data_IF_964554251581
#
_entry.id   IF_964554251581
#
_cell.length_a   1.000
_cell.length_b   1.000
_cell.length_c   1.000
_cell.angle_alpha   90.00
_cell.angle_beta   90.00
_cell.angle_gamma   90.00
#
_symmetry.space_group_name_H-M   'P 1'
#
loop_
_entity.id
_entity.type
_entity.pdbx_description
1 polymer ?
#
# COMPACT_ATOMS: atom_id res chain seq x y z
N UNK A 1 16.76 -5.56 6.82
CA UNK A 1 15.36 -4.85 6.96
C UNK A 1 14.51 -4.71 8.95
N UNK A 2 14.68 -5.65 9.29
CA UNK A 2 14.88 -6.06 10.70
C UNK A 2 15.52 -4.96 11.87
N UNK A 3 16.69 -4.60 11.04
CA UNK A 3 17.23 -3.71 11.79
C UNK A 3 16.36 -2.14 11.96
N UNK A 4 16.17 -1.87 10.48
CA UNK A 4 15.26 -0.31 10.04
C UNK A 4 14.25 0.22 10.88
N UNK A 5 13.51 -1.85 10.99
CA UNK A 5 11.90 -1.72 11.97
C UNK A 5 12.46 -1.23 13.09
N UNK A 6 13.21 -2.29 13.75
CA UNK A 6 13.61 -1.31 15.34
C UNK A 6 13.94 0.28 15.53
N UNK A 7 14.95 0.28 14.41
CA UNK A 7 15.41 1.98 14.74
C UNK A 7 14.30 2.65 14.29
N UNK A 8 13.36 2.14 13.50
CA UNK A 8 12.29 3.19 13.10
C UNK A 8 11.05 3.28 14.31
N UNK A 9 11.18 1.68 14.87
CA UNK A 9 10.46 2.03 16.31
C UNK A 9 10.79 2.85 17.53
N UNK A 10 12.05 2.68 17.83
CA UNK A 10 13.15 3.49 18.66
C UNK A 10 12.85 4.95 18.37
N UNK A 11 12.67 5.22 16.92
CA UNK A 11 12.66 6.78 16.40
C UNK A 11 11.09 7.18 17.02
N UNK A 12 10.15 6.87 16.75
CA UNK A 12 8.92 6.67 16.86
C UNK A 12 8.76 7.06 18.48
N UNK A 13 9.01 6.36 19.51
CA UNK A 13 9.23 5.92 21.26
C UNK A 13 9.90 7.25 21.34
N UNK A 14 11.07 7.65 20.74
CA UNK A 14 12.02 8.80 21.26
C UNK A 14 11.16 10.13 20.57
N UNK A 15 11.12 10.30 19.62
CA UNK A 15 9.49 11.37 19.31
C UNK A 15 8.73 11.81 19.94
N UNK A 16 8.09 10.87 20.70
CA UNK A 16 6.77 10.54 21.34
C UNK A 16 6.80 11.25 22.71
N UNK A 17 8.23 10.59 23.40
CA UNK A 17 9.16 11.41 24.74
C UNK A 17 10.12 12.57 24.27
N UNK A 18 9.90 13.19 23.33
CA UNK A 18 10.18 14.63 23.04
C UNK A 18 11.55 14.84 22.67
N UNK A 19 12.23 13.52 22.48
CA UNK A 19 14.06 13.49 22.46
C UNK A 19 14.25 13.46 20.68
N UNK A 20 13.65 14.91 20.87
CA UNK A 20 14.26 14.80 19.31
C UNK A 20 15.51 14.71 18.44
N UNK A 21 16.26 15.33 18.90
CA UNK A 21 17.57 14.67 18.31
C UNK A 21 18.08 13.03 18.67
N UNK A 22 17.30 12.67 19.34
CA UNK A 22 17.62 11.29 19.38
C UNK A 22 17.07 10.50 18.69
N UNK A 23 15.71 10.61 17.78
CA UNK A 23 14.88 10.42 17.48
C UNK A 23 15.11 10.50 15.94
N UNK A 24 16.03 12.01 15.45
CA UNK A 24 16.47 12.05 14.25
C UNK A 24 17.83 11.12 13.75
N UNK A 25 18.91 10.82 15.18
CA UNK A 25 19.56 9.92 14.67
C UNK A 25 19.05 8.37 14.45
N UNK A 26 17.71 8.03 15.25
CA UNK A 26 17.42 6.62 14.92
C UNK A 26 16.27 6.67 13.77
N UNK A 27 15.99 7.44 12.75
CA UNK A 27 15.54 7.46 11.60
C UNK A 27 16.58 7.64 10.77
N UNK A 28 17.55 8.26 10.61
CA UNK A 28 18.88 8.42 9.80
C UNK A 28 19.13 6.89 10.23
N UNK A 29 19.87 6.39 10.75
CA UNK A 29 20.10 4.84 11.05
C UNK A 29 19.10 4.29 10.20
N UNK A 30 17.99 3.84 10.27
CA UNK A 30 16.76 3.58 9.32
C UNK A 30 16.70 3.75 7.98
N UNK A 31 16.89 4.81 7.70
CA UNK A 31 17.58 5.57 6.45
C UNK A 31 18.39 5.34 5.37
N UNK A 32 19.63 4.85 6.31
CA UNK A 32 20.80 4.22 6.19
C UNK A 32 20.89 2.56 5.27
N UNK A 33 20.40 2.17 6.65
CA UNK A 33 19.92 0.46 6.60
C UNK A 33 18.96 0.38 5.11
N UNK A 34 17.62 1.29 4.99
CA UNK A 34 17.42 0.36 4.00
C UNK A 34 18.18 1.27 2.76
N UNK A 35 18.57 2.19 2.44
CA UNK A 35 19.84 2.44 1.27
C UNK A 35 20.50 1.62 0.96
N UNK A 36 21.58 0.95 1.96
CA UNK A 36 22.00 -0.24 1.58
C UNK A 36 21.15 -1.58 1.22
N UNK A 37 20.49 -1.79 2.16
CA UNK A 37 19.55 -2.98 1.19
C UNK A 37 19.07 -2.49 -0.19
N UNK A 38 18.56 -1.38 -0.41
CA UNK A 38 18.33 -1.00 -1.92
C UNK A 38 19.32 -1.15 -2.86
N UNK A 39 21.13 -0.56 -2.26
CA UNK A 39 22.03 -0.86 -3.63
C UNK A 39 22.66 -2.42 -3.00
N UNK A 40 22.20 -3.51 -2.42
CA UNK A 40 22.02 -4.29 -2.49
C UNK A 40 21.49 -5.33 -3.37
N UNK A 41 20.25 -5.00 -3.44
CA UNK A 41 19.49 -5.85 -3.96
C UNK A 41 19.62 -5.01 -5.59
N UNK A 42 20.15 -3.84 -5.84
CA UNK A 42 20.47 -2.87 -7.40
C UNK A 42 21.44 -3.80 -7.72
N UNK A 43 22.40 -4.13 -7.42
CA UNK A 43 23.73 -4.63 -7.09
C UNK A 43 23.31 -5.90 -7.79
N UNK A 44 22.29 -7.30 -7.06
CA UNK A 44 21.93 -8.75 -7.11
C UNK A 44 21.07 -8.38 -8.60
N UNK A 45 20.30 -7.06 -8.98
CA UNK A 45 19.64 -7.01 -10.08
C UNK A 45 20.62 -6.97 -11.14
N UNK A 46 21.41 -6.10 -11.00
CA UNK A 46 22.69 -5.59 -12.12
C UNK A 46 23.71 -6.88 -12.44
N UNK A 47 23.91 -7.58 -11.80
CA UNK A 47 24.71 -8.88 -11.14
C UNK A 47 24.02 -9.98 -12.06
N UNK A 48 22.72 -9.60 -12.57
CA UNK A 48 21.76 -10.80 -13.61
C UNK A 48 22.80 -10.83 -14.98
N UNK A 49 23.69 -11.23 -15.00
CA UNK A 49 24.26 -11.80 -16.23
C UNK A 49 24.47 -13.06 -15.80
N UNK A 50 24.01 -13.94 -17.17
CA UNK A 50 24.55 -15.33 -17.24
C UNK A 50 25.83 -15.19 -17.86
N UNK A 51 26.83 -15.40 -17.14
CA UNK A 51 28.44 -15.73 -17.09
C UNK A 51 28.28 -17.86 -17.69
N UNK A 52 28.22 -17.20 -19.15
CA UNK A 52 29.18 -18.13 -20.13
C UNK A 52 30.75 -17.66 -19.70
N UNK A 53 31.08 -19.24 -19.29
CA UNK A 53 32.86 -19.66 -19.51
C UNK A 53 33.30 -18.67 -17.74
N UNK A 54 33.77 -20.00 -17.61
CA UNK A 54 34.71 -20.07 -16.69
C UNK A 54 34.91 -20.93 -15.87
N UNK A 55 35.90 -22.27 -16.05
CA UNK A 55 35.64 -24.14 -15.27
C UNK A 55 35.99 -23.41 -14.01
N UNK A 56 35.46 -23.98 -12.60
CA UNK A 56 36.15 -24.43 -12.02
C UNK A 56 34.89 -25.83 -11.51
N UNK A 57 35.43 -26.62 -10.70
CA UNK A 57 34.77 -27.56 -10.61
C UNK A 57 33.38 -27.73 -9.40
N UNK A 58 32.58 -27.98 -10.05
CA UNK A 58 31.00 -28.48 -8.98
C UNK A 58 30.59 -29.65 -9.35
N UNK A 59 30.92 -30.56 -8.25
CA UNK A 59 30.40 -32.02 -8.22
C UNK A 59 28.36 -32.03 -7.64
N UNK A 60 27.86 -32.81 -8.05
CA UNK A 60 26.26 -32.94 -7.97
C UNK A 60 25.37 -32.94 -9.15
N UNK A 61 25.68 -33.88 -10.54
CA UNK A 61 24.36 -33.52 -11.49
C UNK A 61 23.08 -33.62 -10.68
N UNK A 62 22.46 -32.96 -9.98
CA UNK A 62 21.09 -32.90 -9.40
C UNK A 62 19.41 -32.81 -10.05
N UNK A 63 19.21 -33.81 -10.90
CA UNK A 63 18.12 -33.57 -11.58
C UNK A 63 17.80 -32.95 -12.80
N UNK A 64 17.92 -33.83 -13.77
CA UNK A 64 16.94 -33.19 -15.17
C UNK A 64 15.49 -33.41 -15.17
N UNK A 65 14.86 -32.61 -14.04
CA UNK A 65 13.81 -32.78 -13.61
C UNK A 65 12.89 -31.96 -14.60
N UNK A 66 12.59 -32.41 -15.85
CA UNK A 66 11.68 -31.38 -16.78
C UNK A 66 10.41 -31.76 -16.36
N UNK A 67 10.10 -32.03 -14.50
CA UNK A 67 8.72 -31.78 -14.32
C UNK A 67 8.29 -30.44 -13.90
N UNK A 68 7.53 -29.59 -14.41
CA UNK A 68 6.75 -28.36 -14.00
C UNK A 68 6.46 -28.43 -12.77
N UNK A 69 6.76 -28.51 -11.86
CA UNK A 69 6.51 -28.11 -10.41
C UNK A 69 5.87 -26.87 -10.20
N UNK A 70 4.57 -27.21 -10.03
CA UNK A 70 3.34 -25.77 -10.12
C UNK A 70 3.56 -24.90 -8.64
N UNK A 71 4.56 -25.96 -7.76
CA UNK A 71 4.88 -25.09 -6.04
C UNK A 71 6.87 -24.38 -6.71
N UNK A 72 7.20 -24.48 -7.75
CA UNK A 72 8.51 -23.58 -8.09
C UNK A 72 7.74 -22.29 -8.48
N UNK A 73 7.22 -21.57 -7.16
CA UNK A 73 6.81 -20.37 -7.44
C UNK A 73 7.46 -19.32 -8.51
N UNK A 74 7.38 -18.93 -9.84
CA UNK A 74 7.91 -17.93 -10.31
C UNK A 74 6.42 -16.99 -9.75
N UNK A 75 6.51 -15.09 -9.26
CA UNK A 75 5.21 -15.07 -9.51
C UNK A 75 4.46 -15.16 -10.24
N UNK A 76 3.11 -15.03 -9.35
CA UNK A 76 1.72 -15.73 -10.42
C UNK A 76 1.62 -14.48 -11.38
N UNK A 77 1.81 -14.77 -12.66
CA UNK A 77 2.02 -13.62 -13.58
C UNK A 77 0.39 -13.15 -13.45
N UNK A 78 0.88 -11.82 -12.96
CA UNK A 78 -0.67 -10.65 -12.98
C UNK A 78 -1.19 -10.99 -13.93
N UNK A 79 -2.90 -11.65 -13.31
CA UNK A 79 -3.64 -12.09 -14.65
C UNK A 79 -4.44 -10.48 -14.70
N UNK A 80 -4.54 -10.41 -15.88
CA UNK A 80 -4.92 -9.05 -16.14
C UNK A 80 -6.27 -8.86 -16.22
N UNK A 81 -6.70 -8.70 -14.63
CA UNK A 81 -7.96 -8.79 -14.28
C UNK A 81 -8.83 -7.16 -14.70
N UNK A 82 -9.95 -8.07 -16.02
CA UNK A 82 -10.58 -7.19 -16.51
C UNK A 82 -11.47 -6.21 -15.55
N UNK A 83 -10.86 -4.68 -14.79
CA UNK A 83 -11.47 -3.84 -14.44
C UNK A 83 -12.63 -3.14 -15.05
N UNK A 84 -14.01 -3.17 -14.68
CA UNK A 84 -14.55 -2.21 -15.02
C UNK A 84 -14.87 -0.70 -14.82
N UNK A 85 -15.08 -0.05 -15.86
CA UNK A 85 -14.18 1.45 -16.01
C UNK A 85 -16.13 1.97 -15.41
N UNK A 86 -15.92 2.88 -14.05
CA UNK A 86 -17.70 3.43 -13.77
C UNK A 86 -18.07 4.11 -15.14
N UNK A 87 -19.25 3.99 -15.22
CA UNK A 87 -19.73 5.23 -16.18
C UNK A 87 -19.93 6.25 -15.94
N UNK A 88 -19.93 7.51 -16.60
CA UNK A 88 -20.33 8.95 -16.52
C UNK A 88 -21.75 9.05 -15.64
N UNK A 89 -22.29 8.31 -15.66
CA UNK A 89 -23.85 8.70 -14.93
C UNK A 89 -23.62 7.84 -13.49
N UNK A 90 -22.39 6.91 -13.39
CA UNK A 90 -22.32 6.63 -12.04
C UNK A 90 -22.34 7.29 -10.56
N UNK A 91 -22.03 8.62 -10.68
CA UNK A 91 -21.84 9.97 -9.25
C UNK A 91 -23.42 9.85 -9.45
N UNK A 92 -24.40 9.69 -10.23
CA UNK A 92 -26.11 9.72 -10.09
C UNK A 92 -26.47 8.83 -8.96
N UNK A 93 -27.13 9.54 -7.55
CA UNK A 93 -27.63 9.25 -6.46
C UNK A 93 -28.50 7.91 -7.09
N UNK A 94 -28.30 6.74 -6.23
CA UNK A 94 -29.91 6.11 -6.42
C UNK A 94 -30.73 6.31 -6.20
N UNK A 95 -31.82 6.33 -6.93
CA UNK A 95 -33.24 7.09 -6.94
C UNK A 95 -33.45 6.19 -5.33
N UNK A 96 -33.92 5.36 -5.02
CA UNK A 96 -33.70 4.88 -3.64
C UNK A 96 -32.94 5.50 -2.51
N UNK A 97 -32.13 6.36 -2.49
CA UNK A 97 -31.57 6.82 -1.66
C UNK A 97 -31.51 8.49 -1.82
N UNK A 98 -32.34 9.10 -2.73
CA UNK A 98 -32.95 10.22 -3.08
C UNK A 98 -34.15 10.00 -2.44
N UNK A 99 -35.41 9.17 -2.32
CA UNK A 99 -36.23 8.79 -1.50
C UNK A 99 -36.13 8.67 0.13
N UNK A 100 -35.13 8.18 0.23
CA UNK A 100 -34.67 8.40 1.31
C UNK A 100 -34.51 9.17 2.59
N UNK A 101 -33.50 10.29 1.84
CA UNK A 101 -33.59 11.71 1.96
C UNK A 101 -34.58 12.52 2.05
N UNK A 102 -35.65 12.28 1.16
CA UNK A 102 -36.90 13.06 1.16
C UNK A 102 -37.90 12.99 2.25
N UNK A 103 -37.77 11.38 2.53
CA UNK A 103 -38.76 10.53 3.52
C UNK A 103 -37.76 11.45 4.53
N UNK A 104 -36.78 11.09 5.37
CA UNK A 104 -36.04 11.73 6.18
C UNK A 104 -36.32 13.15 6.71
N UNK A 105 -36.74 14.14 5.16
CA UNK A 105 -36.94 15.48 5.33
C UNK A 105 -38.61 15.75 5.88
N UNK A 106 -39.50 14.86 5.51
CA UNK A 106 -40.52 14.41 5.74
C UNK A 106 -40.69 14.27 7.31
N UNK A 107 -40.00 13.70 7.59
CA UNK A 107 -39.58 13.79 9.48
C UNK A 107 -40.11 14.90 9.79
N UNK A 108 -40.42 15.29 10.53
CA UNK A 108 -40.39 16.54 11.38
C UNK A 108 -39.09 16.39 12.30
N UNK A 109 -38.25 17.64 12.05
CA UNK A 109 -37.41 17.57 13.22
C UNK A 109 -37.07 18.72 14.27
N UNK A 110 -37.63 18.66 15.43
CA UNK A 110 -37.08 19.61 16.73
C UNK A 110 -37.12 21.07 16.02
N UNK A 111 -38.00 21.81 16.37
CA UNK A 111 -37.95 23.10 15.85
C UNK A 111 -36.27 24.06 16.16
N UNK A 112 -36.54 23.74 17.08
CA UNK A 112 -34.80 24.80 17.66
C UNK A 112 -33.69 24.02 16.34
N UNK A 113 -34.25 22.99 15.93
CA UNK A 113 -32.91 22.42 14.55
C UNK A 113 -33.04 22.71 13.22
N UNK A 114 -34.00 23.10 12.87
CA UNK A 114 -34.83 23.07 11.54
C UNK A 114 -33.77 24.28 10.90
N UNK A 115 -33.51 25.29 11.31
CA UNK A 115 -32.23 26.25 10.85
C UNK A 115 -31.16 25.77 10.65
N UNK A 116 -30.28 24.79 11.31
CA UNK A 116 -29.29 24.09 11.34
C UNK A 116 -29.03 23.55 10.13
N UNK A 117 -30.42 22.52 10.23
CA UNK A 117 -30.56 21.43 9.21
C UNK A 117 -30.13 22.17 7.85
N UNK A 118 -31.12 23.08 7.57
CA UNK A 118 -31.38 23.57 5.92
C UNK A 118 -30.23 24.81 5.54
N UNK A 119 -29.63 25.14 6.65
CA UNK A 119 -28.17 25.46 5.93
C UNK A 119 -27.36 24.66 5.65
N UNK A 120 -27.27 23.09 6.39
CA UNK A 120 -26.33 21.72 6.04
C UNK A 120 -26.69 21.37 4.37
N UNK A 121 -28.10 21.36 4.59
CA UNK A 121 -28.76 20.64 3.05
C UNK A 121 -28.11 21.80 2.13
N UNK A 122 -28.29 23.21 2.20
CA UNK A 122 -27.77 23.81 1.43
C UNK A 122 -26.58 24.09 1.00
N UNK A 123 -25.87 23.60 1.67
CA UNK A 123 -24.33 23.96 0.68
C UNK A 123 -23.73 22.31 0.56
N UNK A 124 -24.39 21.09 1.04
CA UNK A 124 -24.49 19.78 -0.23
C UNK A 124 -25.36 19.94 -1.21
N UNK A 125 -26.46 20.80 -1.87
CA UNK A 125 -26.19 21.18 -2.84
C UNK A 125 -25.67 21.97 -4.01
N UNK A 126 -25.03 22.81 -3.73
CA UNK A 126 -24.36 23.39 -4.63
C UNK A 126 -23.07 23.13 -4.87
#
# INVERSE_FOLDING_TARGET
>A
MRNAERSLKNAEERLQAKQIQRGINSENEALKSIQETRDQLSQMKNAGSPSKQGEQETPLRLGTGNRRDPRRGGSPRMEKEQVLLPSEDQYKVPRAFREEILDAMKKQTPKSYERLVNEYYKELVQ
#
